data_IF_639530526465
#
_entry.id   IF_639530526465
#
_cell.length_a   1.000
_cell.length_b   1.000
_cell.length_c   1.000
_cell.angle_alpha   90.00
_cell.angle_beta   90.00
_cell.angle_gamma   90.00
#
_symmetry.space_group_name_H-M   'P 1'
#
loop_
_entity.id
_entity.type
_entity.pdbx_description
1 polymer ?
#
# COMPACT_ATOMS: atom_id res chain seq x y z
N UNK A 1 17.10 7.91 11.16
CA UNK A 1 16.53 9.10 10.85
C UNK A 1 14.83 8.80 11.24
N UNK A 2 14.40 9.41 11.91
CA UNK A 2 12.62 9.09 12.48
C UNK A 2 12.23 10.65 11.98
N UNK A 3 11.07 10.76 11.21
CA UNK A 3 9.73 11.41 10.63
C UNK A 3 10.07 12.36 11.46
N UNK A 4 10.04 13.97 11.40
CA UNK A 4 9.59 14.87 12.30
C UNK A 4 8.17 14.78 12.77
N UNK A 5 8.03 15.39 13.80
CA UNK A 5 6.45 15.22 14.30
C UNK A 5 5.79 16.28 13.14
N UNK A 6 6.23 17.24 12.80
CA UNK A 6 5.85 18.29 11.53
C UNK A 6 5.85 17.80 10.55
N UNK A 7 6.27 16.76 10.00
CA UNK A 7 6.49 16.05 9.01
C UNK A 7 5.02 14.84 8.50
N UNK A 8 5.10 14.16 9.70
CA UNK A 8 3.91 13.19 10.26
C UNK A 8 2.77 13.53 9.87
N UNK A 9 2.53 14.95 11.29
CA UNK A 9 1.28 15.30 10.81
C UNK A 9 0.91 16.14 9.67
N UNK A 10 1.53 16.31 8.95
CA UNK A 10 1.36 16.98 7.57
C UNK A 10 0.96 16.00 6.58
N UNK A 11 1.90 14.80 6.77
CA UNK A 11 1.33 13.52 5.78
C UNK A 11 -0.59 13.27 6.04
N UNK A 12 -0.54 13.10 7.32
CA UNK A 12 -1.84 12.84 8.12
C UNK A 12 -2.90 14.16 7.20
N UNK A 13 -2.61 15.09 7.79
CA UNK A 13 -3.36 16.65 6.45
C UNK A 13 -3.43 16.15 5.02
N UNK A 14 -2.62 15.51 4.74
CA UNK A 14 -2.64 15.43 3.11
C UNK A 14 -3.81 14.47 3.04
N UNK A 15 -3.60 13.62 3.50
CA UNK A 15 -4.62 12.68 3.35
C UNK A 15 -6.08 13.10 3.41
N UNK A 16 -6.27 13.51 5.07
CA UNK A 16 -7.44 13.84 5.33
C UNK A 16 -8.06 15.05 4.61
N UNK A 17 -7.63 15.86 3.90
CA UNK A 17 -7.65 16.79 3.40
C UNK A 17 -7.98 16.35 1.14
N UNK A 18 -8.01 15.30 1.68
CA UNK A 18 -7.90 14.66 -0.07
C UNK A 18 -7.10 15.01 -0.96
N UNK A 19 -6.06 15.57 -0.60
CA UNK A 19 -4.55 16.30 -1.39
C UNK A 19 -3.83 14.98 -1.66
N UNK A 20 -4.53 13.56 -2.72
CA UNK A 20 -3.64 12.54 -2.62
C UNK A 20 -3.56 12.53 -3.97
N UNK A 21 -3.44 13.11 -4.88
CA UNK A 21 -3.06 13.15 -6.42
C UNK A 21 -1.78 12.60 -6.67
N UNK A 22 -1.20 11.84 -5.63
CA UNK A 22 -0.22 10.85 -5.92
C UNK A 22 -0.76 9.31 -5.98
N UNK A 23 -2.18 9.07 -5.26
CA UNK A 23 -2.38 7.57 -5.66
C UNK A 23 -3.37 7.94 -7.20
N UNK A 24 -2.82 6.61 -7.60
CA UNK A 24 -3.30 5.80 -9.01
C UNK A 24 -4.06 4.96 -8.45
N UNK A 25 -5.62 5.36 -9.44
CA UNK A 25 -6.72 4.26 -9.52
C UNK A 25 -6.55 2.60 -10.59
N UNK A 26 -4.79 2.67 -10.57
CA UNK A 26 -4.87 1.30 -11.24
C UNK A 26 -3.30 0.84 -11.42
N UNK A 27 -3.17 -0.38 -10.97
CA UNK A 27 -1.97 -1.49 -11.11
C UNK A 27 -0.94 -0.39 -11.68
N UNK A 28 0.11 -0.58 -10.73
CA UNK A 28 1.55 0.26 -11.93
C UNK A 28 1.68 -0.34 -13.25
N UNK A 29 2.24 -0.03 -14.20
CA UNK A 29 2.14 -0.59 -15.46
C UNK A 29 3.28 -1.11 -15.56
N UNK A 30 4.65 -0.73 -15.01
CA UNK A 30 6.11 -0.99 -14.57
C UNK A 30 5.96 -2.11 -14.27
N UNK A 31 5.22 -2.06 -12.76
CA UNK A 31 5.24 -3.64 -11.84
C UNK A 31 4.43 -5.23 -12.80
N UNK A 32 3.69 -4.47 -13.57
CA UNK A 32 2.77 -5.76 -14.61
C UNK A 32 3.70 -5.90 -15.22
N UNK A 33 4.47 -5.38 -15.93
CA UNK A 33 5.32 -5.75 -16.96
C UNK A 33 6.53 -6.45 -16.38
N UNK A 34 7.33 -6.33 -15.48
CA UNK A 34 8.49 -6.64 -14.52
C UNK A 34 8.31 -7.79 -13.97
N UNK A 35 7.08 -7.76 -12.93
CA UNK A 35 7.03 -8.88 -12.10
C UNK A 35 7.75 -10.06 -11.84
N UNK A 36 7.10 -11.05 -13.31
CA UNK A 36 8.13 -12.56 -13.18
C UNK A 36 9.86 -11.83 -12.67
N UNK A 37 10.06 -11.31 -13.26
CA UNK A 37 11.27 -10.76 -13.73
C UNK A 37 12.20 -10.14 -12.28
N UNK A 38 11.19 -9.76 -11.27
CA UNK A 38 10.95 -9.39 -10.20
C UNK A 38 11.10 -10.18 -8.97
N UNK A 39 10.27 -11.10 -9.47
CA UNK A 39 9.89 -12.18 -8.65
C UNK A 39 9.67 -13.99 -9.28
N UNK A 40 10.87 -14.37 -9.63
CA UNK A 40 10.46 -15.01 -10.38
C UNK A 40 10.20 -16.21 -9.94
N UNK A 41 10.10 -16.55 -8.10
CA UNK A 41 9.44 -17.39 -7.62
C UNK A 41 8.35 -16.81 -7.25
N UNK A 42 7.05 -18.43 -7.69
CA UNK A 42 5.61 -18.86 -7.11
C UNK A 42 5.01 -17.81 -5.91
N UNK A 43 5.89 -18.18 -4.98
CA UNK A 43 6.34 -17.55 -3.70
C UNK A 43 7.17 -16.90 -2.79
N UNK A 44 7.14 -15.27 -3.51
CA UNK A 44 8.29 -14.20 -2.45
C UNK A 44 7.25 -13.66 -1.62
N UNK A 45 7.99 -12.48 -0.56
CA UNK A 45 7.26 -11.72 0.16
C UNK A 45 7.49 -10.60 -0.40
N UNK A 46 6.82 -9.65 -0.45
CA UNK A 46 6.73 -8.49 -1.14
C UNK A 46 6.80 -7.45 0.42
N UNK A 47 7.89 -6.13 0.11
CA UNK A 47 7.56 -5.22 1.33
C UNK A 47 7.09 -4.10 0.55
N UNK A 48 6.35 -3.09 0.67
CA UNK A 48 5.68 -2.63 -0.01
C UNK A 48 5.28 -0.99 0.83
N UNK A 49 6.50 0.22 1.17
CA UNK A 49 7.26 1.07 2.03
C UNK A 49 5.77 2.17 1.40
N UNK A 50 5.11 2.52 2.74
CA UNK A 50 4.08 3.74 2.55
C UNK A 50 3.53 3.65 1.42
N UNK A 51 2.75 2.69 1.72
CA UNK A 51 1.85 1.92 0.83
C UNK A 51 0.49 2.54 0.43
N UNK A 52 0.47 3.54 1.32
CA UNK A 52 -1.44 4.01 1.05
C UNK A 52 -2.21 3.21 0.37
N UNK A 53 -3.19 3.43 -0.27
CA UNK A 53 -3.95 2.68 -0.61
C UNK A 53 -3.58 1.81 -2.12
N UNK A 54 -2.24 1.49 -2.54
CA UNK A 54 -1.63 1.17 -3.81
C UNK A 54 -2.73 0.40 -4.15
N UNK A 55 -3.08 -0.04 -5.25
CA UNK A 55 -4.21 -1.40 -5.68
C UNK A 55 -2.75 -2.31 -6.44
N UNK A 56 -1.44 -1.69 -6.45
CA UNK A 56 -0.51 -2.46 -6.35
C UNK A 56 -0.51 -4.12 -5.12
N UNK A 57 -1.19 -3.73 -4.02
CA UNK A 57 -0.90 -4.58 -2.95
C UNK A 57 -1.79 -5.88 -2.88
N UNK A 58 -3.15 -5.27 -3.52
CA UNK A 58 -4.02 -6.70 -3.81
C UNK A 58 -3.73 -7.23 -5.24
N UNK A 59 -3.02 -6.95 -6.29
CA UNK A 59 -2.86 -7.24 -7.48
C UNK A 59 -1.67 -8.48 -7.16
N UNK A 60 -0.82 -7.83 -6.25
CA UNK A 60 0.22 -8.72 -5.92
C UNK A 60 0.07 -10.16 -5.32
N UNK A 61 -0.92 -10.04 -3.97
CA UNK A 61 -1.34 -11.20 -3.85
C UNK A 61 -2.32 -12.13 -4.58
N UNK A 62 -2.96 -11.56 -5.82
CA UNK A 62 -3.96 -12.31 -6.65
C UNK A 62 -2.47 -12.81 -7.28
N UNK A 63 -1.14 -12.25 -7.82
CA UNK A 63 -0.37 -13.28 -8.34
C UNK A 63 0.38 -14.18 -7.51
N UNK A 64 -0.24 -14.51 -6.33
CA UNK A 64 0.54 -15.60 -5.45
C UNK A 64 1.15 -15.60 -4.58
N UNK A 65 1.95 -13.66 -4.07
CA UNK A 65 2.74 -13.44 -3.03
C UNK A 65 2.56 -12.63 -1.93
N UNK A 66 3.09 -13.24 -0.86
CA UNK A 66 2.41 -12.56 0.66
C UNK A 66 3.30 -11.39 0.42
N UNK A 67 2.21 -10.39 0.89
CA UNK A 67 2.22 -9.14 0.48
C UNK A 67 2.42 -8.34 2.37
N UNK A 68 3.37 -7.40 2.59
CA UNK A 68 3.45 -6.44 3.51
C UNK A 68 3.80 -5.16 3.30
N UNK A 69 2.23 -4.18 3.34
CA UNK A 69 2.33 -3.13 3.47
C UNK A 69 2.64 -2.13 4.82
N UNK A 70 3.63 -0.75 5.00
CA UNK A 70 3.39 -0.09 6.29
C UNK A 70 2.91 1.34 5.39
N UNK A 71 1.83 1.36 6.19
CA UNK A 71 1.30 3.07 6.11
C UNK A 71 1.18 3.36 7.52
N UNK A 72 1.42 5.29 7.68
CA UNK A 72 1.38 5.78 8.57
C UNK A 72 -0.50 6.61 8.68
N UNK A 73 -0.81 6.37 7.92
CA UNK A 73 -2.62 7.03 8.07
C UNK A 73 -3.52 5.95 8.08
N UNK A 74 -4.43 5.81 9.10
CA UNK A 74 -5.18 4.45 8.89
C UNK A 74 -5.93 4.57 8.23
N UNK A 75 -6.59 5.57 7.74
CA UNK A 75 -8.03 5.66 6.67
C UNK A 75 -7.38 5.51 5.16
N UNK A 76 -5.94 5.56 5.42
CA UNK A 76 -5.79 5.51 4.18
C UNK A 76 -5.49 3.63 4.17
N UNK A 77 -5.31 3.07 5.14
CA UNK A 77 -5.77 1.37 4.65
C UNK A 77 -6.76 0.86 5.03
N UNK A 78 -7.69 1.65 5.89
CA UNK A 78 -9.42 1.17 5.76
C UNK A 78 -9.79 1.94 4.38
N UNK A 79 -9.33 2.97 3.19
CA UNK A 79 -9.41 3.22 2.27
C UNK A 79 -9.06 1.66 1.21
N UNK A 80 -7.78 1.05 1.35
CA UNK A 80 -7.28 -0.04 0.62
C UNK A 80 -8.35 -1.18 1.12
N UNK A 81 -8.29 -1.47 2.26
CA UNK A 81 -9.34 -2.79 2.58
C UNK A 81 -10.62 -2.24 1.84
N UNK A 82 -11.30 -1.20 1.89
CA UNK A 82 -12.82 -1.21 1.49
C UNK A 82 -12.70 -1.04 0.07
N UNK A 83 -11.27 -0.68 -1.22
CA UNK A 83 -11.51 -0.68 -2.39
C UNK A 83 -11.30 -1.92 -2.78
N UNK A 84 -10.57 -3.16 -1.89
CA UNK A 84 -10.21 -4.30 -2.33
C UNK A 84 -11.54 -5.46 -2.33
N UNK A 85 -12.76 -4.95 -1.04
CA UNK A 85 -13.66 -5.69 -0.71
C UNK A 85 -13.46 -6.90 0.46
N UNK A 86 -12.18 -6.37 1.23
CA UNK A 86 -11.78 -6.97 1.91
C UNK A 86 -12.02 -6.54 3.26
N UNK A 87 -11.65 -7.79 4.80
CA UNK A 87 -11.86 -6.55 5.81
C UNK A 87 -10.62 -7.39 6.63
N UNK A 88 -10.08 -6.25 7.80
CA UNK A 88 -9.17 -6.11 8.25
C UNK A 88 -9.50 -6.80 9.44
N UNK A 89 -8.78 -7.61 9.45
CA UNK A 89 -7.66 -7.96 11.43
C UNK A 89 -7.29 -7.10 11.75
N UNK A 90 -7.62 -6.58 12.94
CA UNK A 90 -6.83 -5.07 13.57
C UNK A 90 -6.40 -6.20 14.78
N UNK A 91 -5.25 -5.85 15.37
CA UNK A 91 -4.48 -6.43 16.51
C UNK A 91 -3.45 -5.26 16.61
N UNK A 92 -3.51 -5.18 18.06
CA UNK A 92 -2.78 -4.14 19.10
C UNK A 92 -1.36 -5.10 19.66
N UNK A 93 -0.16 -4.48 18.82
CA UNK A 93 1.32 -5.57 19.22
C UNK A 93 1.25 -4.63 20.99
#
# INVERSE_FOLDING_TARGET
MTLSPKDRDGWVARWREGRIQFHVDKVNPILGRYVDRLLPEEFGRVFVPLCGKSLDLGWLVEQGHEVVGVELVEKAVEDLFNGIGGSPTISTQ
#
